data_IF_986153606897
#
_entry.id   IF_986153606897
#
_cell.length_a   1.000
_cell.length_b   1.000
_cell.length_c   1.000
_cell.angle_alpha   90.00
_cell.angle_beta   90.00
_cell.angle_gamma   90.00
#
_symmetry.space_group_name_H-M   'P 1'
#
loop_
_entity.id
_entity.type
_entity.pdbx_description
1 polymer ?
#
# COMPACT_ATOMS: atom_id res chain seq x y z
N UNK A 1 -32.47 -36.49 8.86
CA UNK A 1 -31.74 -36.07 7.73
C UNK A 1 -31.84 -34.63 7.79
N UNK A 2 -30.76 -33.72 7.91
CA UNK A 2 -31.09 -32.48 8.04
C UNK A 2 -30.31 -32.25 6.91
N UNK A 3 -29.98 -32.00 5.82
CA UNK A 3 -29.90 -31.26 5.04
C UNK A 3 -29.78 -29.98 4.80
N UNK A 4 -28.52 -29.87 5.53
CA UNK A 4 -27.99 -27.83 5.53
C UNK A 4 -27.37 -27.67 3.98
N UNK A 5 -28.10 -27.28 3.02
CA UNK A 5 -27.50 -26.35 1.83
C UNK A 5 -26.96 -25.42 2.73
N UNK A 6 -25.50 -25.48 2.79
CA UNK A 6 -24.79 -24.40 2.19
C UNK A 6 -25.40 -23.39 1.28
N UNK A 7 -25.98 -22.30 1.99
CA UNK A 7 -25.81 -21.32 0.84
C UNK A 7 -24.96 -20.75 -0.07
N UNK A 8 -24.80 -21.10 -1.00
CA UNK A 8 -22.91 -20.70 -2.34
C UNK A 8 -23.34 -19.09 -1.93
N UNK A 9 -22.97 -18.60 -0.94
CA UNK A 9 -22.74 -17.07 -0.54
C UNK A 9 -22.02 -16.52 -2.08
N UNK A 10 -22.67 -15.98 -2.83
CA UNK A 10 -21.94 -15.16 -3.89
C UNK A 10 -20.74 -14.36 -3.12
N UNK A 11 -19.39 -14.87 -3.59
CA UNK A 11 -18.47 -14.04 -3.20
C UNK A 11 -18.62 -12.72 -3.49
N UNK A 12 -18.70 -11.29 -3.00
CA UNK A 12 -19.04 -9.70 -3.45
C UNK A 12 -17.23 -9.86 -3.16
N UNK A 13 -16.93 -8.74 -4.61
CA UNK A 13 -15.50 -8.20 -4.94
C UNK A 13 -15.04 -7.49 -3.81
N UNK A 14 -13.87 -7.75 -3.09
CA UNK A 14 -12.86 -6.83 -2.39
C UNK A 14 -11.70 -6.09 -3.28
N UNK A 15 -11.13 -5.11 -2.54
CA UNK A 15 -10.15 -4.66 -2.38
C UNK A 15 -9.06 -4.62 -1.80
N UNK A 16 -8.07 -5.61 -1.88
CA UNK A 16 -7.10 -6.19 -1.10
C UNK A 16 -6.31 -5.56 -1.44
N UNK A 17 -5.46 -5.25 0.05
CA UNK A 17 -4.31 -4.19 -0.53
C UNK A 17 -3.10 -5.05 0.54
N UNK A 18 -1.99 -5.04 -0.45
CA UNK A 18 -0.96 -5.94 -0.36
C UNK A 18 0.36 -4.01 0.61
N UNK A 19 0.10 -3.33 0.57
CA UNK A 19 0.47 -2.06 0.92
C UNK A 19 1.21 -2.14 2.89
N UNK A 20 1.92 -1.38 2.75
CA UNK A 20 1.90 -1.11 4.12
C UNK A 20 1.05 0.01 4.78
N UNK A 21 1.08 0.15 5.95
CA UNK A 21 -0.27 1.03 6.82
C UNK A 21 0.92 1.85 8.02
N UNK A 22 0.93 3.23 8.30
CA UNK A 22 1.55 3.34 8.99
C UNK A 22 0.67 4.83 9.60
N UNK A 23 1.30 5.36 10.72
CA UNK A 23 0.90 6.55 11.08
C UNK A 23 1.25 7.76 10.76
N UNK A 24 0.97 9.03 10.31
CA UNK A 24 1.78 10.08 9.75
C UNK A 24 1.48 10.93 10.88
N UNK A 25 2.13 11.93 11.40
CA UNK A 25 2.40 13.03 12.51
C UNK A 25 2.74 13.67 12.28
N UNK A 26 1.80 14.46 11.19
CA UNK A 26 1.81 16.23 10.58
C UNK A 26 2.37 17.18 11.72
N UNK A 27 3.63 18.07 11.61
CA UNK A 27 3.49 19.16 12.02
C UNK A 27 3.72 20.23 11.04
N UNK A 28 3.15 21.25 11.56
CA UNK A 28 3.25 22.37 10.74
C UNK A 28 3.49 23.51 11.74
N UNK A 29 5.01 23.88 10.73
CA UNK A 29 5.89 24.80 11.74
C UNK A 29 6.36 25.96 10.94
N UNK A 30 6.33 27.09 11.41
CA UNK A 30 7.05 28.08 10.64
C UNK A 30 8.43 27.81 9.62
N UNK A 31 9.01 27.42 10.35
CA UNK A 31 10.43 27.11 9.46
C UNK A 31 10.54 25.58 10.01
N UNK A 32 11.15 24.80 9.19
CA UNK A 32 11.63 23.58 9.72
C UNK A 32 13.27 23.88 10.37
N UNK A 33 13.74 23.40 11.57
CA UNK A 33 14.80 23.94 12.46
C UNK A 33 16.04 23.43 11.89
N UNK A 34 16.93 24.03 11.67
CA UNK A 34 18.58 23.18 11.58
C UNK A 34 18.71 22.45 12.79
N UNK A 35 20.19 22.04 13.00
CA UNK A 35 20.28 20.86 13.75
C UNK A 35 21.07 21.95 14.90
N UNK A 36 20.44 21.13 15.82
CA UNK A 36 20.40 21.84 17.21
C UNK A 36 19.90 23.56 17.21
N UNK A 37 18.57 23.58 16.75
CA UNK A 37 17.41 24.36 16.80
C UNK A 37 16.26 23.95 17.25
N UNK A 38 15.22 25.08 17.37
CA UNK A 38 13.63 25.09 18.21
C UNK A 38 12.78 24.77 17.33
N UNK A 39 12.10 24.72 17.23
CA UNK A 39 10.78 25.16 16.70
C UNK A 39 9.41 24.58 17.17
N UNK A 40 8.53 25.04 17.02
CA UNK A 40 6.93 24.63 17.97
C UNK A 40 5.72 24.52 16.58
N UNK A 41 5.16 23.32 16.60
CA UNK A 41 4.00 22.94 15.95
C UNK A 41 2.96 23.15 16.13
N UNK A 42 1.66 23.83 15.51
CA UNK A 42 0.59 24.20 15.65
C UNK A 42 -0.04 22.85 15.19
N UNK A 43 -0.89 22.55 16.21
CA UNK A 43 -2.00 21.53 16.39
C UNK A 43 -1.59 19.98 15.57
N UNK A 44 -0.08 19.44 15.76
CA UNK A 44 -0.49 18.14 15.51
C UNK A 44 -1.31 17.39 15.25
N UNK A 45 -1.71 16.51 14.16
CA UNK A 45 -2.91 15.58 14.13
C UNK A 45 -2.51 14.33 13.42
N UNK A 46 -2.33 13.58 14.28
CA UNK A 46 -1.89 11.96 13.99
C UNK A 46 -3.15 11.67 12.25
N UNK A 47 -2.60 10.77 11.72
CA UNK A 47 -3.45 10.28 10.69
C UNK A 47 -3.07 9.50 9.92
N UNK A 48 -3.62 8.36 9.56
CA UNK A 48 -3.37 6.92 8.60
C UNK A 48 -2.96 7.36 7.15
N UNK A 49 -1.43 6.65 6.90
CA UNK A 49 -0.72 7.28 5.68
C UNK A 49 -0.45 5.71 5.16
N UNK A 50 0.02 5.76 3.83
CA UNK A 50 0.54 4.72 2.96
C UNK A 50 -0.92 4.30 2.48
N UNK A 51 -0.97 2.91 2.18
CA UNK A 51 -2.07 2.12 1.60
C UNK A 51 -3.19 2.33 2.20
N UNK A 52 -3.76 3.03 3.66
CA UNK A 52 -4.88 3.16 3.97
C UNK A 52 -6.05 3.82 3.19
N UNK A 53 -4.80 4.53 2.55
CA UNK A 53 -6.18 5.83 1.45
C UNK A 53 -6.27 5.05 0.74
N UNK A 54 -6.11 4.10 -0.48
CA UNK A 54 -6.79 3.37 -0.99
C UNK A 54 -7.84 2.56 -0.34
N UNK A 55 -7.60 2.11 0.34
CA UNK A 55 -8.51 1.18 1.04
C UNK A 55 -9.89 1.75 1.45
N UNK A 56 -9.42 3.57 2.11
CA UNK A 56 -10.75 4.37 2.74
C UNK A 56 -11.03 4.37 1.83
N UNK A 57 -10.53 5.18 0.75
CA UNK A 57 -11.28 5.15 -0.70
C UNK A 57 -12.65 4.11 -1.38
N UNK A 58 -11.66 3.20 -1.47
CA UNK A 58 -13.13 2.23 -2.13
C UNK A 58 -14.00 1.50 -0.96
N UNK A 59 -13.69 1.52 0.59
CA UNK A 59 -14.67 1.77 1.73
C UNK A 59 -15.72 2.66 1.41
N UNK A 60 -15.50 3.68 1.25
CA UNK A 60 -16.71 4.85 1.39
C UNK A 60 -17.06 4.95 -0.19
N UNK A 61 -16.66 4.53 -0.92
CA UNK A 61 -17.35 3.94 -2.37
C UNK A 61 -18.64 2.61 -1.92
N UNK A 62 -18.44 2.15 -0.94
CA UNK A 62 -18.93 1.01 -0.26
C UNK A 62 -18.77 -0.38 -1.11
N UNK A 63 -17.70 -0.77 -1.36
CA UNK A 63 -16.61 -1.92 -2.10
C UNK A 63 -16.21 -2.51 -0.73
N UNK A 64 -16.14 -3.32 -0.54
CA UNK A 64 -15.80 -4.61 0.91
C UNK A 64 -14.17 -3.77 0.71
N UNK A 65 -13.22 -4.24 1.47
CA UNK A 65 -11.62 -3.57 1.93
C UNK A 65 -10.87 -4.41 2.85
N UNK A 66 -10.10 -4.44 2.43
CA UNK A 66 -9.01 -6.28 2.82
C UNK A 66 -7.75 -5.52 2.93
N UNK A 67 -6.96 -5.25 4.28
CA UNK A 67 -5.76 -5.18 4.24
C UNK A 67 -4.85 -6.59 4.61
N UNK A 68 -4.15 -6.64 4.09
CA UNK A 68 -3.12 -8.05 4.12
C UNK A 68 -1.85 -7.83 4.18
N UNK A 69 -1.61 -6.52 4.64
CA UNK A 69 0.47 -5.88 4.98
C UNK A 69 0.17 -6.89 6.34
N UNK A 70 1.53 -6.12 7.23
CA UNK A 70 1.76 -6.67 8.46
C UNK A 70 1.45 -5.62 9.16
N UNK A 71 0.66 -6.23 10.31
CA UNK A 71 0.24 -4.60 11.99
C UNK A 71 1.48 -5.15 12.67
N UNK A 72 1.82 -4.15 13.43
CA UNK A 72 2.51 -4.66 14.94
C UNK A 72 1.22 -4.70 15.75
N UNK A 73 1.92 -4.46 17.36
CA UNK A 73 0.57 -4.43 18.23
C UNK A 73 1.33 -3.88 19.35
N UNK A 74 1.07 -2.05 19.29
CA UNK A 74 1.38 -1.33 20.13
C UNK A 74 0.77 0.11 20.21
N UNK A 75 0.54 1.16 20.56
CA UNK A 75 0.33 2.37 20.12
C UNK A 75 -0.07 2.58 18.40
N UNK A 76 0.92 2.74 17.82
CA UNK A 76 0.44 3.19 16.71
C UNK A 76 -0.39 1.78 15.62
N UNK A 77 -0.45 0.80 15.79
CA UNK A 77 -0.75 -0.61 15.42
C UNK A 77 -2.57 -0.03 16.58
N UNK A 78 -2.70 0.11 17.52
CA UNK A 78 -4.12 0.52 17.78
C UNK A 78 -4.68 1.46 17.28
N UNK A 79 -4.01 2.33 16.91
CA UNK A 79 -4.60 3.56 16.44
C UNK A 79 -5.17 2.93 14.81
N UNK A 80 -4.02 2.51 13.89
CA UNK A 80 -4.42 2.18 12.86
C UNK A 80 -5.91 1.10 12.42
N UNK A 81 -6.08 0.30 14.01
CA UNK A 81 -6.90 -0.62 13.72
C UNK A 81 -8.38 -0.08 14.18
N UNK A 82 -8.64 1.28 15.26
CA UNK A 82 -9.28 2.07 15.20
C UNK A 82 -9.79 2.59 13.56
N UNK A 83 -8.59 3.20 13.71
CA UNK A 83 -8.85 3.66 12.00
C UNK A 83 -9.48 2.85 11.06
N UNK A 84 -9.33 1.52 11.27
CA UNK A 84 -10.02 0.14 10.64
C UNK A 84 -11.35 0.15 10.19
N UNK A 85 -11.65 -0.38 11.95
CA UNK A 85 -12.72 -0.34 12.80
C UNK A 85 -13.54 0.55 11.82
N UNK A 86 -13.83 2.10 12.00
CA UNK A 86 -14.20 3.78 11.89
C UNK A 86 -14.58 3.71 10.28
N UNK A 87 -14.21 2.94 9.43
CA UNK A 87 -14.02 2.80 7.76
C UNK A 87 -14.49 1.22 7.48
N UNK A 88 -14.87 0.53 8.03
CA UNK A 88 -15.36 -0.89 7.66
C UNK A 88 -14.16 -1.58 7.03
N UNK A 89 -12.68 -1.73 7.37
CA UNK A 89 -11.55 -2.02 6.41
C UNK A 89 -11.32 -3.28 7.61
N UNK A 90 -11.23 -4.27 7.08
CA UNK A 90 -10.75 -5.95 7.33
C UNK A 90 -9.41 -5.69 7.70
N UNK A 91 -8.35 -6.22 8.34
CA UNK A 91 -7.30 -6.74 8.54
C UNK A 91 -7.15 -7.81 8.24
N UNK A 92 -6.55 -8.57 7.60
CA UNK A 92 -6.16 -10.14 7.18
C UNK A 92 -4.85 -10.65 6.90
N UNK A 93 -4.35 -9.85 7.10
CA UNK A 93 -2.84 -9.91 7.24
C UNK A 93 -2.01 -10.42 8.39
N UNK A 94 -0.72 -10.57 8.24
CA UNK A 94 -0.53 -11.40 10.02
C UNK A 94 0.13 -9.85 10.81
N UNK A 95 0.00 -10.48 11.88
CA UNK A 95 0.19 -9.76 13.44
C UNK A 95 1.42 -9.85 13.85
N UNK A 96 2.15 -8.85 14.31
CA UNK A 96 3.65 -8.70 14.74
C UNK A 96 3.11 -8.78 16.26
N UNK A 97 3.73 -9.38 17.07
CA UNK A 97 3.00 -8.91 18.96
C UNK A 97 4.01 -8.31 19.18
N UNK A 98 5.28 -8.14 19.54
CA UNK A 98 6.51 -8.21 19.79
C UNK A 98 7.05 -6.83 19.18
N UNK A 99 6.57 -6.03 18.10
CA UNK A 99 6.71 -4.84 17.73
C UNK A 99 5.86 -4.47 17.86
N UNK A 100 5.77 -2.74 17.95
CA UNK A 100 4.31 -1.65 17.09
C UNK A 100 4.83 -1.78 15.39
N UNK A 101 3.27 -0.84 14.70
CA UNK A 101 3.61 -0.40 13.62
C UNK A 101 4.43 0.81 13.62
N UNK A 102 4.83 1.00 12.22
CA UNK A 102 5.49 2.44 12.29
C UNK A 102 5.04 3.90 12.54
N UNK A 103 6.06 4.97 12.12
CA UNK A 103 5.01 6.37 11.88
C UNK A 103 6.15 7.19 11.17
N UNK A 104 5.58 8.12 10.59
CA UNK A 104 6.87 9.01 10.61
C UNK A 104 5.88 10.86 10.47
N UNK A 105 7.06 11.26 11.19
CA UNK A 105 6.84 12.66 11.41
C UNK A 105 7.04 13.66 10.06
N UNK A 106 5.94 14.53 9.41
CA UNK A 106 5.83 15.23 8.30
C UNK A 106 6.12 16.67 9.01
N UNK A 107 6.78 17.03 8.50
CA UNK A 107 7.18 18.68 8.93
C UNK A 107 6.91 19.40 7.30
N UNK A 108 5.99 20.16 7.68
CA UNK A 108 5.36 21.05 6.82
C UNK A 108 5.64 22.58 6.87
N UNK A 109 6.45 23.49 6.42
CA UNK A 109 6.55 25.17 6.78
C UNK A 109 5.81 26.08 5.44
N UNK A 110 4.95 25.40 4.86
CA UNK A 110 4.21 26.15 3.58
C UNK A 110 4.93 25.78 2.44
N UNK A 111 5.61 25.31 2.62
CA UNK A 111 6.70 25.05 1.25
C UNK A 111 6.08 24.36 0.64
N UNK A 112 5.79 23.73 -0.38
CA UNK A 112 5.45 23.15 -1.40
C UNK A 112 6.43 21.63 -1.57
N UNK A 113 7.59 21.49 -0.34
CA UNK A 113 8.15 20.80 -0.02
C UNK A 113 7.91 20.35 1.06
N UNK A 114 7.83 19.10 1.76
CA UNK A 114 7.67 18.78 3.23
C UNK A 114 8.86 17.54 3.48
N UNK A 115 9.21 17.76 4.48
CA UNK A 115 10.63 16.75 5.14
C UNK A 115 9.73 15.72 5.89
N UNK A 116 10.36 14.56 5.66
CA UNK A 116 9.96 12.87 6.20
C UNK A 116 11.02 12.69 7.45
N UNK A 117 10.56 12.19 8.19
CA UNK A 117 11.28 11.26 9.24
C UNK A 117 10.25 10.09 9.36
N UNK A 118 11.15 8.84 9.06
CA UNK A 118 10.04 7.77 9.28
C UNK A 118 10.71 6.44 9.92
N UNK A 119 10.47 6.06 10.98
CA UNK A 119 10.74 5.03 11.91
C UNK A 119 9.94 3.77 11.33
N UNK A 120 10.29 3.04 10.81
CA UNK A 120 9.65 1.81 9.97
C UNK A 120 8.83 0.66 11.38
N UNK A 121 8.22 -0.23 11.31
CA UNK A 121 7.79 -0.90 12.46
C UNK A 121 7.83 -2.27 11.84
N UNK A 122 6.38 -3.37 12.65
CA UNK A 122 6.04 -4.28 11.89
C UNK A 122 5.97 -4.72 10.05
N UNK A 123 5.28 -3.26 9.71
CA UNK A 123 5.00 -3.55 8.20
C UNK A 123 6.09 -3.55 7.38
N UNK A 124 7.32 -3.68 7.97
CA UNK A 124 8.72 -3.71 7.01
C UNK A 124 9.72 -4.73 7.21
N UNK A 125 9.07 -5.69 8.52
CA UNK A 125 9.51 -6.76 8.61
C UNK A 125 8.97 -7.85 8.23
N UNK A 126 8.47 -8.04 6.84
CA UNK A 126 7.82 -9.13 5.95
C UNK A 126 9.21 -9.82 5.40
N UNK A 127 8.22 -11.13 5.33
CA UNK A 127 9.76 -12.33 4.81
C UNK A 127 9.11 -13.00 3.51
N UNK A 128 8.93 -13.76 3.01
CA UNK A 128 9.10 -15.13 2.02
C UNK A 128 7.36 -15.17 1.70
N UNK A 129 6.98 -15.37 2.54
CA UNK A 129 5.84 -16.22 3.07
C UNK A 129 4.94 -15.23 3.74
N UNK A 130 5.22 -13.77 4.21
CA UNK A 130 4.04 -12.77 4.07
C UNK A 130 2.72 -12.65 3.45
N UNK A 131 2.70 -13.57 2.39
CA UNK A 131 1.40 -13.64 1.51
C UNK A 131 1.12 -14.64 0.78
N UNK A 132 1.90 -15.92 1.40
CA UNK A 132 1.59 -17.09 1.10
C UNK A 132 0.24 -17.73 1.53
N UNK A 133 -0.61 -17.56 2.20
CA UNK A 133 -2.09 -18.05 2.44
C UNK A 133 -3.03 -17.17 1.96
N UNK A 134 -2.71 -15.83 0.95
CA UNK A 134 -3.34 -14.93 0.38
C UNK A 134 -4.15 -15.52 -1.01
N UNK A 135 -5.30 -15.94 -1.34
CA UNK A 135 -6.44 -16.49 -2.20
C UNK A 135 -6.83 -15.31 -2.57
N UNK A 136 -6.67 -14.47 -3.54
CA UNK A 136 -7.69 -13.18 -4.39
C UNK A 136 -9.02 -14.25 -5.36
N UNK A 137 -9.88 -14.49 -4.20
CA UNK A 137 -11.18 -14.66 -5.02
C UNK A 137 -11.74 -13.76 -6.84
N UNK A 138 -12.31 -14.56 -7.85
CA UNK A 138 -12.68 -13.36 -8.79
C UNK A 138 -13.61 -12.27 -8.52
N UNK A 139 -12.85 -11.61 -9.70
CA UNK A 139 -13.11 -9.86 -9.66
C UNK A 139 -12.32 -9.22 -8.69
N UNK A 140 -11.74 -10.13 -7.89
CA UNK A 140 -11.46 -9.16 -6.31
C UNK A 140 -10.28 -8.31 -7.27
N UNK A 141 -9.89 -6.92 -6.87
CA UNK A 141 -8.51 -6.15 -6.53
C UNK A 141 -7.41 -6.31 -5.89
N UNK A 142 -6.46 -6.87 -6.10
CA UNK A 142 -5.48 -6.94 -5.45
C UNK A 142 -4.19 -5.48 -5.71
N UNK A 143 -4.26 -5.05 -4.72
CA UNK A 143 -3.33 -3.62 -4.84
C UNK A 143 -1.87 -3.61 -4.14
N UNK A 144 -1.19 -3.13 -4.76
CA UNK A 144 0.40 -3.08 -4.39
C UNK A 144 1.05 -1.88 -4.46
N UNK A 145 1.52 -1.52 -3.45
CA UNK A 145 1.89 -0.15 -2.84
C UNK A 145 3.75 -0.14 -2.92
N UNK A 146 4.21 0.77 -4.04
CA UNK A 146 5.54 1.08 -3.74
C UNK A 146 5.92 0.89 -2.72
N UNK A 147 5.92 1.32 -1.73
CA UNK A 147 6.44 1.49 -0.41
C UNK A 147 6.84 0.30 -0.03
N UNK A 148 5.91 -0.89 -0.09
CA UNK A 148 6.03 -2.29 0.49
C UNK A 148 7.45 -2.86 -0.52
N UNK A 149 7.96 -2.31 -1.68
CA UNK A 149 8.94 -2.65 -2.35
C UNK A 149 10.10 -2.52 -2.19
N UNK A 150 10.33 -1.83 -1.15
CA UNK A 150 11.16 -1.23 -0.68
C UNK A 150 12.36 -2.25 0.44
N UNK A 151 11.93 -3.20 1.22
CA UNK A 151 12.06 -3.16 2.63
C UNK A 151 12.33 -5.04 2.35
N UNK A 152 11.88 -5.69 3.24
CA UNK A 152 11.93 -7.18 3.60
C UNK A 152 10.77 -7.52 3.09
N UNK A 153 9.58 -7.06 3.15
CA UNK A 153 7.86 -7.22 2.81
C UNK A 153 8.04 -7.45 1.35
N UNK A 154 9.01 -7.08 0.30
CA UNK A 154 9.56 -6.88 -0.83
C UNK A 154 9.43 -8.59 -1.58
N UNK A 155 10.23 -9.19 -0.45
CA UNK A 155 10.25 -11.18 -0.50
C UNK A 155 8.95 -11.41 -1.07
N UNK A 156 8.06 -11.08 -0.15
CA UNK A 156 6.42 -11.62 -0.01
C UNK A 156 5.48 -11.14 -0.76
N UNK A 157 6.32 -10.19 -1.80
CA UNK A 157 5.38 -9.36 -2.76
C UNK A 157 5.73 -10.25 -3.45
N UNK A 158 7.27 -10.33 -4.33
CA UNK A 158 7.55 -11.28 -4.99
C UNK A 158 7.26 -13.09 -5.17
N UNK A 159 7.11 -13.48 -3.79
CA UNK A 159 6.10 -15.21 -3.90
C UNK A 159 5.03 -14.96 -4.26
N UNK A 160 3.87 -14.05 -4.31
CA UNK A 160 2.65 -13.21 -4.45
C UNK A 160 2.58 -13.44 -6.07
N UNK A 161 3.36 -12.27 -7.01
CA UNK A 161 4.05 -12.25 -8.31
C UNK A 161 4.13 -13.84 -8.94
N UNK A 162 5.10 -14.37 -8.24
CA UNK A 162 5.14 -15.86 -8.97
C UNK A 162 4.17 -16.77 -8.88
N UNK A 163 3.18 -16.83 -8.29
CA UNK A 163 1.80 -17.04 -8.25
C UNK A 163 0.79 -16.71 -8.78
N UNK A 164 0.48 -15.57 -8.93
CA UNK A 164 -0.09 -14.63 -10.01
C UNK A 164 0.18 -15.22 -11.46
N UNK A 165 1.50 -15.65 -11.70
CA UNK A 165 1.93 -15.50 -12.68
C UNK A 165 1.88 -14.72 -13.87
N UNK A 166 2.39 -14.57 -15.43
CA UNK A 166 2.56 -13.65 -15.88
C UNK A 166 1.08 -13.11 -17.29
N UNK A 167 0.50 -14.48 -17.33
CA UNK A 167 -0.72 -14.32 -17.45
C UNK A 167 -2.21 -13.42 -16.96
N UNK A 168 -2.46 -12.36 -17.58
CA UNK A 168 -3.58 -11.81 -16.50
C UNK A 168 -5.11 -12.62 -16.93
N UNK A 169 -5.34 -13.26 -17.88
CA UNK A 169 -6.62 -14.12 -18.25
C UNK A 169 -6.32 -15.30 -17.53
N UNK A 170 -5.48 -15.64 -16.93
CA UNK A 170 -5.08 -16.98 -15.88
C UNK A 170 -5.81 -16.56 -14.85
N UNK A 171 -5.88 -15.18 -14.00
CA UNK A 171 -6.24 -14.19 -13.04
C UNK A 171 -7.78 -14.23 -13.29
N UNK A 172 -8.19 -15.02 -12.02
CA UNK A 172 -10.00 -14.35 -12.11
C UNK A 172 -10.07 -12.83 -11.42
N UNK A 173 -8.76 -12.56 -11.54
CA UNK A 173 -8.71 -10.69 -9.84
C UNK A 173 -7.71 -10.03 -10.99
N UNK A 174 -8.30 -8.84 -10.75
CA UNK A 174 -7.12 -7.40 -11.45
C UNK A 174 -5.73 -7.32 -10.28
N UNK A 175 -4.51 -7.17 -10.77
CA UNK A 175 -3.52 -6.20 -9.97
C UNK A 175 -3.32 -5.32 -10.31
N UNK A 176 -3.29 -4.48 -9.55
CA UNK A 176 -2.77 -2.85 -9.54
C UNK A 176 -1.80 -2.42 -9.12
N UNK A 177 -0.85 -1.81 -9.64
CA UNK A 177 0.32 -1.52 -8.69
C UNK A 177 0.07 0.19 -8.76
N UNK A 178 0.41 1.08 -7.42
CA UNK A 178 0.75 2.32 -7.14
C UNK A 178 2.38 2.39 -6.75
N UNK A 179 2.94 2.62 -7.82
CA UNK A 179 4.23 2.45 -7.31
C UNK A 179 5.21 3.55 -6.46
N UNK A 180 4.63 4.68 -6.40
CA UNK A 180 4.87 6.00 -5.92
C UNK A 180 6.28 6.05 -6.14
N UNK A 181 6.67 7.16 -5.20
CA UNK A 181 7.72 7.61 -5.56
C UNK A 181 9.43 6.50 -4.91
N UNK A 182 8.64 5.70 -4.83
CA UNK A 182 10.01 4.72 -4.57
C UNK A 182 10.32 3.63 -5.91
N UNK A 183 9.97 4.19 -6.64
CA UNK A 183 10.22 3.07 -8.19
C UNK A 183 11.45 3.51 -8.77
N UNK A 184 12.24 4.37 -8.23
CA UNK A 184 13.56 5.10 -8.93
C UNK A 184 14.58 3.81 -7.71
N UNK A 185 14.01 3.30 -6.51
CA UNK A 185 15.07 2.83 -5.82
C UNK A 185 14.13 1.37 -5.69
N UNK A 186 13.64 0.73 -6.24
CA UNK A 186 13.04 -0.41 -6.66
C UNK A 186 14.42 -0.68 -7.59
N UNK A 187 14.64 -2.13 -7.05
CA UNK A 187 15.77 -3.22 -8.19
C UNK A 187 15.01 -4.10 -8.90
N UNK A 188 16.46 -3.95 -9.78
CA UNK A 188 15.59 -4.53 -11.41
C UNK A 188 14.82 -5.99 -11.67
N UNK A 189 15.38 -6.63 -10.74
CA UNK A 189 14.55 -7.99 -10.29
C UNK A 189 13.05 -8.22 -10.36
N UNK A 190 12.73 -7.61 -9.12
CA UNK A 190 11.79 -6.95 -8.76
C UNK A 190 11.00 -6.17 -9.74
N UNK A 191 11.51 -5.00 -10.83
CA UNK A 191 11.06 -4.29 -11.39
C UNK A 191 10.28 -5.29 -12.86
N UNK A 192 11.60 -6.49 -13.26
CA UNK A 192 10.90 -7.10 -13.87
C UNK A 192 9.84 -8.03 -13.48
N UNK A 193 9.51 -8.99 -12.85
CA UNK A 193 8.66 -9.48 -11.85
C UNK A 193 7.09 -8.81 -11.93
N UNK A 194 7.18 -7.42 -11.84
CA UNK A 194 6.56 -6.20 -11.87
C UNK A 194 5.95 -6.28 -13.26
N UNK A 195 6.52 -6.01 -13.89
CA UNK A 195 5.90 -5.73 -15.33
C UNK A 195 5.57 -7.05 -16.38
N UNK A 196 6.28 -8.44 -16.09
CA UNK A 196 5.84 -9.41 -15.72
C UNK A 196 4.47 -9.73 -15.58
N UNK A 197 3.97 -10.03 -14.41
CA UNK A 197 2.71 -9.76 -14.29
C UNK A 197 1.67 -8.86 -14.78
N UNK A 198 2.22 -8.30 -15.68
CA UNK A 198 1.13 -7.15 -16.66
C UNK A 198 -0.10 -7.00 -15.66
N UNK A 199 0.64 -6.07 -14.37
CA UNK A 199 -0.69 -5.18 -14.15
C UNK A 199 -1.15 -3.68 -14.68
N UNK A 200 -2.23 -3.70 -14.03
CA UNK A 200 -2.48 -1.91 -14.20
C UNK A 200 -1.49 -0.92 -13.69
N UNK A 201 -1.00 -0.23 -14.12
CA UNK A 201 -0.29 0.64 -13.23
C UNK A 201 -1.01 1.64 -12.88
N UNK A 202 -1.44 2.10 -11.71
CA UNK A 202 -1.95 3.48 -11.33
C UNK A 202 -0.94 4.38 -10.71
N UNK A 203 -0.49 5.29 -12.14
CA UNK A 203 0.90 6.27 -11.69
C UNK A 203 0.26 7.10 -11.95
N UNK A 204 0.84 8.48 -11.44
CA UNK A 204 0.90 10.29 -11.51
C UNK A 204 2.07 10.36 -12.70
N UNK A 205 1.92 11.10 -13.56
CA UNK A 205 2.82 11.79 -14.87
C UNK A 205 4.34 11.16 -14.55
N UNK A 206 5.03 11.88 -13.56
CA UNK A 206 6.26 12.07 -12.81
C UNK A 206 7.00 10.26 -13.13
N UNK A 207 5.51 9.00 -12.56
CA UNK A 207 5.73 8.08 -11.60
C UNK A 207 6.09 7.36 -13.45
N UNK A 208 4.66 7.40 -14.17
CA UNK A 208 4.75 6.91 -15.31
C UNK A 208 5.84 7.29 -16.44
N UNK A 209 6.92 8.60 -16.24
CA UNK A 209 7.70 9.10 -17.10
C UNK A 209 9.01 8.01 -16.14
N UNK A 210 9.22 7.83 -15.05
CA UNK A 210 10.18 7.11 -14.28
C UNK A 210 10.00 5.61 -14.92
N UNK A 211 8.91 5.18 -14.99
CA UNK A 211 8.56 3.65 -15.47
C UNK A 211 8.95 3.52 -16.39
N UNK A 212 8.63 4.49 -17.98
CA UNK A 212 9.11 4.19 -19.10
C UNK A 212 10.77 4.56 -18.82
N UNK A 213 10.84 5.70 -18.67
CA UNK A 213 12.87 5.79 -18.35
C UNK A 213 13.66 4.54 -17.90
N UNK A 214 12.78 3.57 -17.21
CA UNK A 214 13.42 2.77 -16.72
C UNK A 214 13.45 1.21 -17.16
N UNK A 215 12.45 1.08 -18.11
CA UNK A 215 12.24 0.43 -19.02
C UNK A 215 12.41 0.32 -20.01
N UNK A 216 13.14 1.98 -20.87
CA UNK A 216 13.78 1.78 -21.95
C UNK A 216 12.43 1.99 -22.84
N UNK A 217 11.14 2.23 -22.71
CA UNK A 217 10.22 2.13 -23.53
C UNK A 217 9.99 3.75 -23.43
N UNK A 218 9.20 4.34 -24.64
CA UNK A 218 8.50 5.43 -24.90
C UNK A 218 6.84 5.83 -24.02
N UNK A 219 6.28 6.56 -23.31
CA UNK A 219 5.18 6.76 -23.00
C UNK A 219 4.36 7.02 -24.21
N UNK A 220 3.14 6.04 -24.77
CA UNK A 220 2.49 6.37 -25.63
C UNK A 220 0.97 6.76 -24.81
N UNK A 221 0.88 8.26 -25.09
CA UNK A 221 0.28 9.08 -24.33
C UNK A 221 -1.23 9.23 -24.76
N UNK A 222 -1.83 8.63 -25.86
CA UNK A 222 -2.80 7.83 -26.40
C UNK A 222 -3.64 6.70 -25.74
N UNK A 223 -2.43 5.63 -24.85
CA UNK A 223 -3.19 4.83 -24.16
C UNK A 223 -3.27 5.59 -22.20
N UNK A 224 -2.74 6.68 -22.10
CA UNK A 224 -2.79 6.82 -20.87
C UNK A 224 -4.39 7.52 -20.87
N UNK A 225 -5.12 6.63 -19.67
CA UNK A 225 -6.31 7.01 -19.24
C UNK A 225 -5.95 8.14 -18.31
N UNK A 226 -6.36 9.34 -18.28
CA UNK A 226 -6.28 10.44 -17.10
C UNK A 226 -7.30 10.68 -16.75
N UNK A 227 -7.25 9.38 -15.15
CA UNK A 227 -8.45 10.37 -14.68
C UNK A 227 -8.48 11.19 -14.02
N UNK A 228 -9.99 12.33 -14.27
CA UNK A 228 -10.06 13.31 -14.17
C UNK A 228 -10.08 13.65 -12.39
N UNK A 229 -9.36 14.79 -12.23
CA UNK A 229 -8.83 14.68 -10.59
C UNK A 229 -10.44 15.08 -9.95
#
# INVERSE_FOLDING_TARGET
MLNLKRGIGTHEPSVISLGQVWVDIMLNVDKVPAQGGFAVADHPKPSIGGSYRVLQAASRMGVPTEHAGILGNGLWAHFIRQSFQDNGITHIGQDRLDEDSGFRVVLSSGAPQKTFIASYGAEAHGDSDTFDTLEPQPKDVVHISGNTLMDHTATGVDGFLLKAGTDPAARDYTLVINPTNTLRLVNDHMLEDLVLARPVWSCNRQEAMTLAERLGAPIDDSKVTIGGG
#
